data_IF_897205828952
#
_entry.id   IF_897205828952
#
_cell.length_a   1.000
_cell.length_b   1.000
_cell.length_c   1.000
_cell.angle_alpha   90.00
_cell.angle_beta   90.00
_cell.angle_gamma   90.00
#
_symmetry.space_group_name_H-M   'P 1'
#
loop_
_entity.id
_entity.type
_entity.pdbx_description
1 polymer ?
#
# COMPACT_ATOMS: atom_id res chain seq x y z
N UNK A 1 -20.78 2.39 -17.60
CA UNK A 1 -20.88 2.98 -15.97
C UNK A 1 -19.87 2.00 -14.96
N UNK A 2 -18.76 2.02 -14.38
CA UNK A 2 -18.34 1.66 -13.48
C UNK A 2 -18.96 0.83 -12.37
N UNK A 3 -19.27 -0.08 -11.87
CA UNK A 3 -20.17 -0.28 -10.33
C UNK A 3 -19.27 -0.21 -9.53
N UNK A 4 -19.15 0.38 -8.24
CA UNK A 4 -18.49 0.85 -6.95
C UNK A 4 -18.20 -0.48 -6.72
N UNK A 5 -18.68 -1.63 -6.40
CA UNK A 5 -18.02 -2.89 -5.73
C UNK A 5 -17.08 -3.29 -6.66
N UNK A 6 -17.39 -3.11 -8.16
CA UNK A 6 -16.05 -3.45 -8.94
C UNK A 6 -14.75 -2.30 -8.92
N UNK A 7 -15.07 -1.21 -8.45
CA UNK A 7 -13.65 -0.60 -8.49
C UNK A 7 -13.06 -0.81 -7.17
N UNK A 8 -14.22 -0.85 -6.09
CA UNK A 8 -13.61 -1.41 -4.66
C UNK A 8 -12.81 -3.04 -4.64
N UNK A 9 -13.21 -3.98 -5.48
CA UNK A 9 -12.20 -5.59 -6.10
C UNK A 9 -11.51 -5.02 -6.46
N UNK A 10 -10.97 -4.00 -7.57
CA UNK A 10 -9.48 -3.77 -7.84
C UNK A 10 -8.99 -3.31 -7.00
N UNK A 11 -9.53 -2.11 -5.87
CA UNK A 11 -8.52 -1.54 -4.92
C UNK A 11 -7.94 -2.18 -4.01
N UNK A 12 -8.73 -3.44 -3.68
CA UNK A 12 -8.35 -4.30 -2.30
C UNK A 12 -7.56 -5.40 -3.20
N UNK A 13 -8.03 -5.81 -4.26
CA UNK A 13 -6.30 -6.40 -5.78
C UNK A 13 -5.36 -5.72 -5.00
N UNK A 14 -5.42 -4.26 -5.08
CA UNK A 14 -3.88 -3.36 -5.53
C UNK A 14 -3.07 -3.62 -3.92
N UNK A 15 -3.99 -3.46 -2.68
CA UNK A 15 -3.99 -2.79 -1.95
C UNK A 15 -3.30 -4.52 -0.98
N UNK A 16 -3.18 -5.65 -1.88
CA UNK A 16 -3.45 -6.90 -1.39
C UNK A 16 -1.91 -7.33 -2.12
N UNK A 17 -1.77 -6.93 -3.60
CA UNK A 17 -0.64 -7.20 -4.29
C UNK A 17 0.45 -6.50 -3.86
N UNK A 18 0.18 -5.24 -3.06
CA UNK A 18 1.34 -4.22 -2.58
C UNK A 18 1.20 -3.23 -3.63
N UNK A 19 1.34 -1.79 -2.84
CA UNK A 19 1.73 -0.78 -3.37
C UNK A 19 3.35 -0.13 -3.07
N UNK A 20 4.17 0.87 -3.72
CA UNK A 20 5.61 1.12 -3.46
C UNK A 20 5.50 1.95 -2.42
N UNK A 21 6.55 1.22 -1.28
CA UNK A 21 6.93 1.86 -0.41
C UNK A 21 8.73 2.75 -0.69
N UNK A 22 8.59 3.88 -1.26
CA UNK A 22 9.51 4.94 -1.57
C UNK A 22 9.43 6.28 -1.07
N UNK A 23 10.86 6.95 -0.48
CA UNK A 23 11.16 8.07 -0.11
C UNK A 23 10.06 8.12 1.57
N UNK A 24 10.21 7.29 2.42
CA UNK A 24 9.87 6.97 3.90
C UNK A 24 8.11 7.11 3.54
N UNK A 25 7.60 6.52 2.37
CA UNK A 25 5.89 6.73 2.48
C UNK A 25 5.61 6.03 1.06
N UNK A 26 3.92 5.30 1.73
CA UNK A 26 3.27 4.45 1.13
C UNK A 26 2.04 5.62 0.72
N UNK A 27 1.20 5.08 -0.29
CA UNK A 27 -0.19 6.02 -1.42
C UNK A 27 -0.91 5.18 -0.88
N UNK A 28 -2.25 5.24 -0.51
CA UNK A 28 -3.75 4.28 -0.58
C UNK A 28 -3.77 4.19 -2.42
N UNK A 29 -3.86 3.10 -2.72
CA UNK A 29 -3.96 2.68 -3.89
C UNK A 29 -5.80 3.17 -4.81
N UNK A 30 -6.61 3.94 -3.15
CA UNK A 30 -7.93 4.24 -4.21
C UNK A 30 -8.17 5.78 -3.78
N UNK A 31 -7.05 6.48 -3.03
CA UNK A 31 -7.77 8.03 -2.51
C UNK A 31 -6.22 8.77 -3.13
N UNK A 32 -5.45 7.91 -2.94
CA UNK A 32 -4.08 8.97 -2.98
C UNK A 32 -3.38 9.14 -1.76
N UNK A 33 -3.79 9.28 -0.29
CA UNK A 33 -3.44 9.82 0.38
C UNK A 33 -2.39 8.81 1.20
N UNK A 34 -1.78 9.32 1.48
CA UNK A 34 -0.22 8.90 2.91
C UNK A 34 -0.99 8.07 3.71
N UNK A 35 -0.38 6.79 3.69
CA UNK A 35 -0.65 5.60 4.38
C UNK A 35 0.90 5.62 5.60
N UNK A 36 -0.27 5.38 7.29
CA UNK A 36 0.56 5.37 7.95
C UNK A 36 0.98 3.96 8.11
N UNK A 37 2.09 3.59 8.82
CA UNK A 37 2.68 2.31 8.94
C UNK A 37 2.02 1.56 10.34
N UNK A 38 1.56 0.70 9.91
CA UNK A 38 0.81 -0.22 10.94
C UNK A 38 2.10 -1.42 11.51
N UNK A 39 2.30 -1.58 10.80
CA UNK A 39 3.40 -2.76 10.94
C UNK A 39 3.89 -2.86 10.08
N UNK A 40 5.66 -3.49 10.32
CA UNK A 40 6.77 -3.70 8.99
C UNK A 40 7.10 -4.70 9.58
N UNK A 41 7.71 -5.80 8.68
CA UNK A 41 7.76 -7.18 8.92
C UNK A 41 9.26 -6.50 9.13
N UNK A 42 10.34 -7.87 9.60
CA UNK A 42 11.99 -7.84 8.58
C UNK A 42 12.04 -7.50 7.71
N UNK A 43 13.10 -7.46 7.00
CA UNK A 43 13.93 -7.51 5.75
C UNK A 43 14.09 -9.14 5.62
N UNK A 44 13.45 -8.84 4.14
CA UNK A 44 13.87 -10.44 3.55
C UNK A 44 14.50 -10.58 2.14
N UNK A 45 15.82 -10.57 2.22
CA UNK A 45 16.58 -10.41 1.46
C UNK A 45 16.51 -8.73 1.31
N UNK A 46 16.84 -8.24 -0.11
CA UNK A 46 16.50 -7.06 -0.57
C UNK A 46 14.96 -6.16 -0.43
N UNK A 47 13.92 -6.92 0.07
CA UNK A 47 12.52 -6.67 0.57
C UNK A 47 11.79 -6.23 1.51
N UNK A 48 11.04 -5.44 2.17
CA UNK A 48 10.70 -5.21 3.09
C UNK A 48 9.27 -5.14 2.92
N UNK A 49 8.17 -5.67 3.76
CA UNK A 49 6.79 -5.81 3.21
C UNK A 49 6.58 -4.72 4.92
N UNK A 50 5.38 -3.85 4.63
CA UNK A 50 4.43 -3.28 5.68
C UNK A 50 3.21 -3.40 5.45
N UNK A 51 2.63 -3.12 6.53
CA UNK A 51 1.08 -2.72 6.52
C UNK A 51 0.79 -1.54 7.29
N UNK A 52 -0.46 -1.37 6.25
CA UNK A 52 -1.01 0.25 6.89
C UNK A 52 -2.59 0.25 6.76
N UNK A 53 -3.42 1.04 7.33
CA UNK A 53 -4.79 1.35 7.02
C UNK A 53 -4.67 2.71 6.83
N UNK A 54 -5.55 2.96 5.73
CA UNK A 54 -5.96 4.47 5.25
C UNK A 54 -6.74 5.23 6.06
N UNK A 55 -7.04 5.95 6.27
CA UNK A 55 -8.20 6.98 7.68
C UNK A 55 -8.35 8.36 6.60
N UNK A 56 -8.41 8.40 5.60
CA UNK A 56 -8.71 9.78 4.33
C UNK A 56 -10.36 8.92 4.38
N UNK A 57 -11.21 10.18 4.68
CA UNK A 57 -12.69 10.17 4.48
C UNK A 57 -13.11 11.43 3.13
N UNK A 58 -13.56 11.19 2.14
CA UNK A 58 -14.13 9.35 1.91
C UNK A 58 -13.07 9.44 0.84
N UNK A 59 -12.86 7.38 1.63
CA UNK A 59 -12.34 6.01 0.84
C UNK A 59 -12.61 4.92 1.25
N UNK A 60 -12.90 4.26 0.01
CA UNK A 60 -13.46 2.52 0.23
C UNK A 60 -12.57 2.43 1.00
N UNK A 61 -11.25 2.28 1.01
CA UNK A 61 -10.36 1.57 1.78
C UNK A 61 -10.88 1.28 2.99
N UNK A 62 -10.61 2.92 3.32
CA UNK A 62 -10.67 3.50 4.79
C UNK A 62 -12.27 3.10 5.24
N UNK A 63 -13.57 2.72 4.51
CA UNK A 63 -14.44 2.62 5.09
C UNK A 63 -14.24 1.11 5.60
N UNK A 64 -13.93 0.74 4.67
CA UNK A 64 -13.79 -1.33 5.03
C UNK A 64 -12.96 -1.89 6.04
N UNK A 65 -11.68 -0.48 6.76
CA UNK A 65 -10.79 -0.87 7.26
C UNK A 65 -9.68 -1.64 6.72
N UNK A 66 -9.89 -2.14 5.30
CA UNK A 66 -8.47 -2.93 4.89
C UNK A 66 -7.20 -2.12 5.17
N UNK A 67 -6.58 -3.69 5.42
CA UNK A 67 -5.26 -3.53 5.09
C UNK A 67 -4.20 -3.55 4.03
N UNK A 68 -3.37 -2.44 4.05
CA UNK A 68 -2.79 -2.35 2.43
C UNK A 68 -1.45 -2.96 2.95
N UNK A 69 -0.76 -3.54 1.88
CA UNK A 69 0.64 -4.18 1.92
C UNK A 69 1.54 -3.08 1.11
N UNK A 70 2.77 -2.47 1.48
CA UNK A 70 3.58 -1.89 0.56
C UNK A 70 4.87 -2.27 0.84
N UNK A 71 5.35 -2.61 -0.24
CA UNK A 71 6.88 -3.02 -0.77
C UNK A 71 7.43 -2.23 -0.34
N UNK A 72 8.77 -2.16 -0.11
CA UNK A 72 10.14 -1.38 0.22
C UNK A 72 11.35 -2.35 -0.75
N UNK A 73 11.74 -1.72 -1.33
CA UNK A 73 13.24 -2.84 -1.54
C UNK A 73 14.63 -1.60 -1.28
N UNK A 74 15.56 -2.22 -1.39
CA UNK A 74 17.07 -1.85 -1.03
C UNK A 74 17.25 -1.40 -3.11
N UNK A 75 17.70 -0.27 -3.03
CA UNK A 75 18.47 0.21 -4.56
C UNK A 75 19.76 -0.69 -4.33
N UNK A 76 20.06 -1.59 -4.71
CA UNK A 76 21.49 -2.32 -5.30
C UNK A 76 22.75 -1.14 -5.70
N UNK A 77 23.24 -0.64 -5.05
CA UNK A 77 24.13 0.45 -5.52
C UNK A 77 25.15 -0.80 -6.49
N UNK A 78 24.50 -0.62 -7.34
CA UNK A 78 25.69 -1.58 -8.82
C UNK A 78 27.09 -0.24 -8.91
N UNK A 79 28.05 -0.64 -7.83
CA UNK A 79 29.11 0.23 -7.90
C UNK A 79 29.39 0.10 -9.17
N UNK A 80 29.99 0.84 -10.10
CA UNK A 80 30.91 1.34 -11.49
C UNK A 80 31.70 0.67 -11.14
#
# INVERSE_FOLDING_TARGET
MTDFRHLLLIWIKKADAGVDFKNGRALCPACGARLKVKTTRPWEGTTRIRYHVCKAEPCGLAAISHNIKSIETREEETTP
#
